data_IF_419187538724
#
_entry.id   IF_419187538724
#
_cell.length_a   1.000
_cell.length_b   1.000
_cell.length_c   1.000
_cell.angle_alpha   90.00
_cell.angle_beta   90.00
_cell.angle_gamma   90.00
#
_symmetry.space_group_name_H-M   'P 1'
#
loop_
_entity.id
_entity.type
_entity.pdbx_description
1 polymer ?
#
# COMPACT_ATOMS: atom_id res chain seq x y z
N UNK A 1 -20.27 -4.73 -27.58
CA UNK A 1 -20.07 -3.49 -26.84
C UNK A 1 -18.48 -3.47 -26.72
N UNK A 2 -17.71 -2.51 -26.87
CA UNK A 2 -16.48 -2.14 -27.19
C UNK A 2 -16.03 -1.64 -25.18
N UNK A 3 -15.10 -2.36 -24.76
CA UNK A 3 -14.73 -2.16 -23.37
C UNK A 3 -13.97 -1.26 -23.28
N UNK A 4 -14.18 -0.28 -22.48
CA UNK A 4 -13.11 1.48 -22.14
C UNK A 4 -12.20 0.83 -21.19
N UNK A 5 -12.46 0.07 -20.15
CA UNK A 5 -11.61 -0.61 -19.40
C UNK A 5 -11.68 -1.69 -19.28
N UNK A 6 -10.80 -2.98 -18.67
CA UNK A 6 -11.15 -3.80 -18.35
C UNK A 6 -10.26 -4.00 -16.76
N UNK A 7 -11.18 -4.07 -15.25
CA UNK A 7 -10.48 -4.36 -14.37
C UNK A 7 -11.16 -5.50 -13.30
N UNK A 8 -10.87 -6.72 -12.47
CA UNK A 8 -11.45 -7.57 -12.01
C UNK A 8 -10.78 -7.91 -10.66
N UNK A 9 -9.24 -6.91 -10.32
CA UNK A 9 -8.66 -7.42 -8.86
C UNK A 9 -9.49 -7.20 -7.77
N UNK A 10 -10.67 -6.89 -7.75
CA UNK A 10 -11.72 -6.30 -6.57
C UNK A 10 -12.65 -7.05 -6.38
N UNK A 11 -12.88 -7.60 -5.10
CA UNK A 11 -14.60 -8.46 -4.96
C UNK A 11 -15.43 -8.11 -5.39
N UNK A 12 -15.54 -6.44 -5.09
CA UNK A 12 -16.61 -5.54 -5.42
C UNK A 12 -16.90 -5.65 -6.93
N UNK A 13 -16.12 -6.12 -8.18
CA UNK A 13 -15.92 -6.11 -9.30
C UNK A 13 -17.34 -6.48 -9.78
N UNK A 14 -17.56 -5.87 -11.05
CA UNK A 14 -18.72 -5.23 -11.87
C UNK A 14 -19.34 -7.17 -12.13
N UNK A 15 -20.23 -7.73 -11.51
CA UNK A 15 -20.94 -8.94 -11.99
C UNK A 15 -20.13 -10.08 -11.58
N UNK A 16 -18.81 -9.75 -10.90
CA UNK A 16 -18.25 -11.06 -10.60
C UNK A 16 -17.35 -11.34 -11.44
N UNK A 17 -16.87 -10.31 -12.81
CA UNK A 17 -16.34 -10.63 -13.57
C UNK A 17 -15.39 -9.70 -14.03
N UNK A 18 -15.96 -8.32 -14.71
CA UNK A 18 -15.24 -7.33 -15.00
C UNK A 18 -15.88 -5.90 -14.94
N UNK A 19 -14.80 -4.67 -14.47
CA UNK A 19 -15.41 -3.81 -14.51
C UNK A 19 -15.20 -3.10 -15.99
N UNK A 20 -16.03 -2.62 -17.17
CA UNK A 20 -15.73 -2.70 -18.09
C UNK A 20 -16.23 -1.03 -18.85
N UNK A 21 -16.33 -0.46 -18.00
CA UNK A 21 -17.27 1.28 -18.24
C UNK A 21 -16.70 1.97 -17.59
N UNK A 22 -16.59 1.80 -15.69
CA UNK A 22 -16.35 2.68 -14.87
C UNK A 22 -15.99 1.32 -13.96
N UNK A 23 -15.18 1.93 -12.97
CA UNK A 23 -14.74 0.69 -11.66
C UNK A 23 -16.10 0.48 -10.71
N UNK A 24 -16.87 -0.10 -9.97
CA UNK A 24 -17.72 -0.01 -8.69
C UNK A 24 -17.03 1.01 -7.55
N UNK A 25 -15.44 1.07 -7.40
CA UNK A 25 -14.93 1.74 -6.82
C UNK A 25 -14.57 2.94 -7.36
N UNK A 26 -15.29 3.65 -8.18
CA UNK A 26 -14.89 4.75 -9.08
C UNK A 26 -13.45 4.66 -10.12
N UNK A 27 -12.94 4.03 -9.95
CA UNK A 27 -11.98 4.29 -10.95
C UNK A 27 -12.57 4.34 -12.73
N UNK A 28 -12.10 5.72 -12.91
CA UNK A 28 -12.30 5.78 -14.51
C UNK A 28 -11.74 5.22 -15.61
N UNK A 29 -12.00 5.12 -16.85
CA UNK A 29 -11.43 4.35 -17.46
C UNK A 29 -9.73 4.69 -18.13
N UNK A 30 -9.55 5.76 -17.89
CA UNK A 30 -8.10 6.93 -18.05
C UNK A 30 -7.34 6.60 -17.04
N UNK A 31 -8.05 6.71 -15.93
CA UNK A 31 -6.54 5.81 -14.47
C UNK A 31 -6.93 4.65 -14.75
N UNK A 32 -7.69 3.70 -15.08
CA UNK A 32 -7.60 2.26 -15.55
C UNK A 32 -6.24 2.06 -16.04
N UNK A 33 -6.34 2.64 -17.45
CA UNK A 33 -5.63 2.87 -18.55
C UNK A 33 -3.97 3.04 -18.23
N UNK A 34 -3.93 4.18 -17.43
CA UNK A 34 -2.64 4.47 -16.72
C UNK A 34 -2.41 3.58 -15.92
N UNK A 35 -3.02 2.70 -15.02
CA UNK A 35 -2.49 1.34 -14.31
C UNK A 35 -2.25 0.72 -14.68
N UNK A 36 -3.43 0.16 -15.84
CA UNK A 36 -2.44 -1.17 -17.08
C UNK A 36 -0.75 -0.82 -17.17
N UNK A 37 -0.62 0.51 -17.87
CA UNK A 37 0.67 1.24 -18.25
C UNK A 37 1.52 1.16 -17.25
N UNK A 38 1.19 1.42 -15.68
CA UNK A 38 2.37 1.76 -15.30
C UNK A 38 2.72 0.00 -14.52
N UNK A 39 1.66 -0.75 -14.40
CA UNK A 39 2.03 -2.46 -14.50
C UNK A 39 2.99 -2.59 -15.37
N UNK A 40 2.77 -2.53 -16.78
CA UNK A 40 3.46 -3.26 -17.88
C UNK A 40 4.44 -2.46 -17.41
N UNK A 41 4.69 -1.27 -17.64
CA UNK A 41 6.48 -0.81 -17.68
C UNK A 41 7.27 -1.01 -16.44
N UNK A 42 6.58 -1.55 -15.20
CA UNK A 42 6.88 -1.62 -14.04
C UNK A 42 7.69 -3.38 -14.18
N UNK A 43 6.66 -4.59 -14.93
CA UNK A 43 6.98 -6.19 -15.61
C UNK A 43 8.68 -5.13 -16.47
N UNK A 44 8.55 -3.96 -17.40
CA UNK A 44 9.81 -4.28 -18.23
C UNK A 44 11.07 -3.67 -17.02
N UNK A 45 10.65 -3.03 -16.47
CA UNK A 45 12.25 -2.24 -15.24
C UNK A 45 12.15 -3.77 -14.44
N UNK A 46 11.34 -4.43 -14.26
CA UNK A 46 11.72 -5.60 -13.74
C UNK A 46 12.78 -6.79 -14.16
N UNK A 47 12.30 -7.01 -15.55
CA UNK A 47 12.84 -7.89 -16.53
C UNK A 47 14.66 -7.50 -16.45
N UNK A 48 14.79 -6.06 -17.45
CA UNK A 48 15.89 -5.79 -17.22
C UNK A 48 16.56 -5.76 -15.96
N UNK A 49 16.18 -5.62 -14.66
CA UNK A 49 16.92 -6.09 -13.53
C UNK A 49 17.40 -7.50 -13.21
N UNK A 50 16.49 -7.90 -13.71
CA UNK A 50 16.56 -9.51 -14.00
C UNK A 50 17.39 -9.91 -14.39
N UNK A 51 17.57 -9.65 -15.23
CA UNK A 51 18.69 -9.54 -16.42
C UNK A 51 20.55 -9.37 -16.11
N UNK A 52 20.52 -8.23 -15.20
CA UNK A 52 21.36 -7.07 -14.83
C UNK A 52 22.02 -8.32 -13.80
N UNK A 53 21.46 -8.80 -12.68
CA UNK A 53 21.51 -9.92 -12.12
C UNK A 53 21.96 -11.48 -12.45
N UNK A 54 21.29 -11.90 -13.46
CA UNK A 54 22.03 -12.86 -14.79
C UNK A 54 23.47 -12.57 -15.01
N UNK A 55 23.37 -10.78 -15.63
CA UNK A 55 25.27 -10.61 -15.60
C UNK A 55 25.96 -10.50 -14.83
N UNK A 56 25.71 -10.84 -13.32
CA UNK A 56 26.40 -10.47 -12.36
C UNK A 56 26.39 -9.29 -12.02
N UNK A 57 25.75 -8.02 -12.48
CA UNK A 57 25.50 -6.82 -11.92
C UNK A 57 24.41 -6.53 -10.83
N UNK A 58 24.77 -5.30 -10.42
CA UNK A 58 24.51 -4.69 -8.88
C UNK A 58 23.38 -3.69 -10.23
N UNK A 59 21.74 -4.33 -9.51
CA UNK A 59 20.80 -3.22 -9.51
C UNK A 59 20.46 -2.23 -8.17
N UNK A 60 20.40 -0.74 -8.47
CA UNK A 60 20.39 0.03 -7.68
C UNK A 60 19.02 0.30 -6.81
N UNK A 61 18.99 0.36 -5.64
CA UNK A 61 18.33 -0.13 -4.66
C UNK A 61 16.62 1.20 -4.83
N UNK A 62 17.25 2.02 -5.33
CA UNK A 62 16.13 2.85 -6.47
C UNK A 62 14.90 2.00 -7.03
N UNK A 63 15.15 1.22 -7.51
CA UNK A 63 14.78 0.40 -8.49
C UNK A 63 13.86 -0.76 -8.08
N UNK A 64 14.39 -1.12 -6.84
CA UNK A 64 13.38 -2.37 -6.00
C UNK A 64 12.32 -1.48 -5.51
N UNK A 65 12.09 -0.31 -4.78
CA UNK A 65 11.89 1.29 -4.25
C UNK A 65 10.80 1.22 -5.20
N UNK A 66 11.68 1.57 -6.70
CA UNK A 66 10.11 2.20 -7.71
C UNK A 66 9.13 0.83 -8.20
N UNK A 67 9.59 -0.24 -7.87
CA UNK A 67 8.64 -1.52 -8.30
C UNK A 67 7.67 -1.55 -6.97
N UNK A 68 8.23 -1.79 -5.96
CA UNK A 68 7.04 -1.85 -4.75
C UNK A 68 5.98 -0.48 -4.96
N UNK A 69 6.45 0.63 -5.16
CA UNK A 69 5.69 2.01 -5.06
C UNK A 69 5.08 1.65 -6.07
N UNK A 70 5.00 1.47 -7.54
CA UNK A 70 4.41 1.48 -8.97
C UNK A 70 3.03 0.67 -8.44
N UNK A 71 3.39 -0.68 -8.13
CA UNK A 71 2.17 -1.92 -7.61
C UNK A 71 1.53 -1.55 -6.53
N UNK A 72 1.90 -0.55 -5.38
CA UNK A 72 1.50 -0.75 -4.56
C UNK A 72 0.37 1.16 -4.76
N UNK A 73 0.86 1.81 -5.69
CA UNK A 73 -0.34 2.87 -6.66
C UNK A 73 -1.36 2.27 -6.80
N UNK A 74 -1.23 0.80 -7.78
CA UNK A 74 -2.60 0.19 -8.78
C UNK A 74 -3.34 -0.81 -7.86
N UNK A 75 -2.88 -0.99 -6.48
CA UNK A 75 -4.28 -1.42 -5.70
C UNK A 75 -5.53 -0.80 -5.46
N UNK A 76 -6.26 -1.28 -5.36
CA UNK A 76 -7.43 -1.03 -5.21
C UNK A 76 -7.67 -0.32 -4.31
N UNK A 77 -8.58 1.84 -4.90
CA UNK A 77 -8.60 2.57 -3.66
C UNK A 77 -7.42 3.53 -3.06
N UNK A 78 -6.28 3.13 -4.36
CA UNK A 78 -4.65 3.36 -3.87
C UNK A 78 -4.56 4.76 -4.28
N UNK A 79 -4.34 4.75 -5.66
CA UNK A 79 -4.54 6.16 -6.59
C UNK A 79 -5.32 6.50 -7.48
N UNK A 80 -5.70 7.98 -7.42
CA UNK A 80 -6.64 8.13 -8.58
C UNK A 80 -6.31 9.08 -9.63
N UNK A 81 -5.39 9.51 -8.82
CA UNK A 81 -4.43 11.16 -9.62
C UNK A 81 -3.68 10.52 -10.90
N UNK A 82 -4.67 10.58 -12.16
CA UNK A 82 -3.64 10.37 -13.26
C UNK A 82 -2.43 11.26 -13.83
N UNK A 83 -2.52 12.59 -13.26
CA UNK A 83 -1.12 12.84 -13.44
C UNK A 83 0.08 12.76 -12.37
N UNK A 84 -0.38 12.19 -10.96
CA UNK A 84 0.57 11.63 -10.54
C UNK A 84 1.04 9.98 -11.37
N UNK A 85 0.12 9.34 -11.67
CA UNK A 85 0.27 8.28 -12.11
C UNK A 85 1.21 8.30 -13.68
N UNK A 86 0.46 9.15 -14.69
CA UNK A 86 1.93 9.60 -15.41
C UNK A 86 3.60 9.90 -15.24
N UNK A 87 3.22 10.86 -14.14
CA UNK A 87 4.72 10.79 -13.78
C UNK A 87 5.57 9.72 -12.73
N UNK A 88 4.67 8.84 -13.13
CA UNK A 88 5.16 7.53 -12.38
C UNK A 88 6.27 6.85 -13.42
N UNK A 89 4.80 6.71 -14.41
CA UNK A 89 5.25 5.95 -15.46
C UNK A 89 6.95 6.80 -16.45
N UNK A 90 6.80 7.93 -16.58
CA UNK A 90 8.09 8.53 -17.07
C UNK A 90 9.07 8.48 -16.40
N UNK A 91 8.89 8.49 -15.01
CA UNK A 91 9.77 8.06 -13.92
C UNK A 91 10.79 6.51 -14.32
N UNK A 92 9.52 5.85 -14.40
CA UNK A 92 9.83 4.16 -14.36
C UNK A 92 10.78 4.10 -16.39
N UNK A 93 10.15 4.37 -16.93
CA UNK A 93 10.98 4.19 -18.41
C UNK A 93 12.09 5.00 -18.34
N UNK A 94 12.29 6.30 -17.75
CA UNK A 94 14.04 7.13 -17.70
C UNK A 94 15.07 5.91 -16.89
N UNK A 95 14.48 5.10 -15.28
CA UNK A 95 15.04 4.30 -15.45
C UNK A 95 15.63 2.81 -15.55
N UNK A 96 14.26 2.71 -16.34
CA UNK A 96 14.19 1.49 -16.96
C UNK A 96 15.44 1.38 -18.31
N UNK A 97 15.54 2.69 -18.47
CA UNK A 97 16.49 2.72 -19.91
C UNK A 97 17.88 3.17 -19.71
N UNK A 98 18.27 3.49 -18.46
CA UNK A 98 19.33 3.19 -17.44
C UNK A 98 20.14 1.96 -17.32
N UNK A 99 19.07 1.00 -16.71
CA UNK A 99 19.29 -0.33 -16.69
C UNK A 99 19.58 -0.79 -17.82
N UNK A 100 18.82 -0.91 -19.10
CA UNK A 100 19.14 -1.30 -20.36
C UNK A 100 20.50 -0.83 -20.83
N UNK A 101 20.44 0.19 -20.80
CA UNK A 101 22.05 0.92 -21.38
C UNK A 101 23.25 0.09 -20.35
N UNK A 102 22.78 -0.15 -19.69
CA UNK A 102 23.54 -0.63 -18.79
C UNK A 102 24.38 -2.55 -19.62
N UNK A 103 22.81 -3.08 -20.05
CA UNK A 103 23.02 -4.51 -20.54
C UNK A 103 24.08 -4.79 -21.05
N UNK A 104 24.34 -5.89 -21.35
CA UNK A 104 25.14 -6.66 -22.35
C UNK A 104 24.88 -6.68 -23.92
N UNK A 105 24.13 -7.11 -23.81
CA UNK A 105 22.88 -6.94 -25.33
C UNK A 105 21.40 -7.34 -24.84
N UNK A 106 20.25 -6.76 -25.52
CA UNK A 106 18.99 -6.46 -25.51
C UNK A 106 18.16 -7.90 -26.27
N UNK A 107 18.73 -8.66 -26.57
CA UNK A 107 18.65 -9.97 -27.06
C UNK A 107 17.69 -10.77 -26.43
N UNK A 108 16.15 -11.32 -26.50
CA UNK A 108 15.64 -12.04 -25.89
C UNK A 108 14.49 -10.96 -24.93
N UNK A 109 14.82 -9.87 -24.40
CA UNK A 109 14.10 -8.67 -23.99
C UNK A 109 12.53 -8.86 -24.31
N UNK A 110 11.67 -8.40 -23.37
CA UNK A 110 9.73 -8.45 -24.16
C UNK A 110 9.99 -6.90 -24.58
N UNK A 111 8.46 -6.54 -25.26
CA UNK A 111 8.64 -5.18 -25.75
C UNK A 111 8.21 -4.10 -24.50
N UNK A 112 7.77 -4.58 -23.32
CA UNK A 112 7.77 -3.71 -22.33
C UNK A 112 8.81 -3.57 -21.51
N UNK A 113 10.00 -4.21 -22.00
CA UNK A 113 11.40 -3.89 -21.07
C UNK A 113 11.82 -2.99 -22.69
N UNK A 114 11.80 -2.95 -24.09
CA UNK A 114 11.73 -1.93 -25.00
C UNK A 114 11.90 -0.49 -25.16
N UNK A 115 10.21 -1.20 -24.79
CA UNK A 115 9.36 0.06 -25.45
C UNK A 115 9.59 1.51 -24.86
N UNK A 116 9.78 2.58 -25.09
CA UNK A 116 10.46 3.61 -24.33
C UNK A 116 9.58 5.20 -24.87
N UNK A 117 8.45 5.07 -25.17
CA UNK A 117 7.81 6.47 -26.55
C UNK A 117 6.54 6.50 -24.71
N UNK A 118 6.94 7.59 -23.79
CA UNK A 118 6.29 8.23 -22.88
C UNK A 118 5.06 9.02 -23.71
N UNK A 119 5.03 9.40 -24.78
CA UNK A 119 4.17 10.17 -24.86
C UNK A 119 2.87 9.73 -25.85
N UNK A 120 3.33 8.73 -26.48
CA UNK A 120 2.29 7.14 -26.46
C UNK A 120 1.37 6.74 -25.67
N UNK A 121 2.23 6.64 -24.53
CA UNK A 121 1.56 5.72 -23.53
C UNK A 121 -0.24 5.65 -23.33
N UNK A 122 -1.14 6.97 -23.73
CA UNK A 122 -1.92 6.24 -23.01
C UNK A 122 -2.58 5.34 -24.73
N UNK A 123 -2.14 6.10 -26.14
CA UNK A 123 -2.38 4.60 -27.15
C UNK A 123 -2.00 3.34 -27.13
N UNK A 124 -0.50 3.34 -26.36
CA UNK A 124 0.17 2.09 -25.79
C UNK A 124 -1.20 1.03 -24.86
N UNK A 125 -1.39 2.02 -23.89
CA UNK A 125 -2.01 1.46 -23.07
C UNK A 125 -3.19 0.71 -23.46
N UNK A 126 -4.19 0.94 -24.62
CA UNK A 126 -5.09 0.55 -25.35
C UNK A 126 -5.12 -1.37 -25.24
N UNK A 127 -4.11 -1.78 -26.08
CA UNK A 127 -3.76 -3.16 -26.30
C UNK A 127 -2.79 -3.87 -24.96
N UNK A 128 -2.56 -3.41 -23.73
CA UNK A 128 -1.30 -3.91 -22.24
C UNK A 128 -1.84 -4.53 -21.55
N UNK A 129 -3.44 -4.80 -21.57
CA UNK A 129 -4.05 -4.60 -19.94
C UNK A 129 -4.62 -6.12 -20.18
N UNK A 130 -5.35 -6.26 -19.14
CA UNK A 130 -5.45 -7.98 -18.24
C UNK A 130 -6.35 -8.77 -19.75
N UNK A 131 -6.57 -7.99 -20.58
CA UNK A 131 -7.26 -8.97 -21.79
C UNK A 131 -6.43 -9.27 -22.82
N UNK A 132 -4.76 -8.67 -22.84
CA UNK A 132 -4.05 -8.83 -23.67
C UNK A 132 -3.55 -10.39 -23.90
N UNK A 133 -3.84 -11.20 -22.91
CA UNK A 133 -3.20 -12.57 -22.91
C UNK A 133 -4.70 -12.80 -23.13
N UNK A 134 -5.17 -13.99 -24.34
CA UNK A 134 -6.07 -14.22 -24.71
C UNK A 134 -6.35 -15.66 -23.89
N UNK A 135 -5.39 -16.51 -23.88
CA UNK A 135 -6.40 -18.20 -22.83
C UNK A 135 -6.09 -17.33 -21.43
N UNK A 136 -7.68 -18.16 -21.24
CA UNK A 136 -7.86 -17.77 -19.52
C UNK A 136 -7.34 -18.37 -19.06
N UNK A 137 -6.97 -19.51 -18.70
CA UNK A 137 -5.90 -20.04 -18.00
C UNK A 137 -4.74 -19.42 -17.64
N UNK A 138 -4.23 -18.86 -18.39
CA UNK A 138 -2.91 -18.34 -18.45
C UNK A 138 -3.44 -16.95 -17.88
N UNK A 139 -4.28 -16.54 -18.63
CA UNK A 139 -4.71 -14.52 -18.07
C UNK A 139 -4.99 -15.19 -16.07
N UNK A 140 -6.25 -15.82 -15.67
CA UNK A 140 -6.30 -15.98 -14.50
C UNK A 140 -4.72 -16.32 -13.84
N UNK A 141 -4.10 -16.91 -14.38
CA UNK A 141 -2.78 -17.29 -13.40
C UNK A 141 -1.91 -16.21 -13.53
N UNK A 142 -1.32 -15.47 -14.35
CA UNK A 142 -0.52 -13.73 -14.34
C UNK A 142 -1.62 -12.69 -13.93
N UNK A 143 -2.78 -12.84 -13.76
CA UNK A 143 -3.18 -11.84 -12.44
C UNK A 143 -3.10 -12.25 -10.91
N UNK A 144 -3.57 -13.58 -11.05
CA UNK A 144 -3.56 -13.64 -9.44
C UNK A 144 -2.32 -13.42 -8.87
N UNK A 145 -0.98 -13.78 -9.76
CA UNK A 145 0.12 -13.72 -9.27
C UNK A 145 0.50 -11.99 -9.54
N UNK A 146 -0.10 -11.56 -10.39
CA UNK A 146 0.18 -10.45 -10.26
C UNK A 146 -0.59 -9.14 -9.32
N UNK A 147 -1.80 -9.77 -8.87
CA UNK A 147 -2.43 -9.39 -7.40
C UNK A 147 -1.81 -9.61 -6.14
N UNK A 148 -1.37 -10.60 -6.32
CA UNK A 148 -0.32 -11.21 -5.20
C UNK A 148 0.91 -10.64 -4.54
N UNK A 149 1.52 -10.13 -5.89
CA UNK A 149 2.69 -9.27 -5.59
C UNK A 149 2.26 -8.03 -5.33
N UNK A 150 1.14 -7.31 -5.80
CA UNK A 150 0.93 -6.62 -5.13
C UNK A 150 0.66 -5.75 -3.80
N UNK A 151 0.13 -7.16 -3.44
CA UNK A 151 -0.22 -7.27 -1.52
C UNK A 151 1.53 -7.37 -1.17
N UNK A 152 2.26 -8.32 -1.65
CA UNK A 152 3.61 -8.12 -1.04
C UNK A 152 4.59 -6.50 -0.82
N UNK A 153 4.45 -6.23 -2.31
CA UNK A 153 4.70 -5.02 -2.51
C UNK A 153 4.62 -3.77 -1.52
N UNK A 154 3.17 -3.45 -1.19
CA UNK A 154 2.66 -3.13 0.04
C UNK A 154 3.31 -3.22 1.03
N UNK A 155 3.22 -4.81 1.65
CA UNK A 155 3.75 -4.70 2.88
C UNK A 155 5.87 -5.16 2.99
N UNK A 156 5.80 -5.20 1.92
CA UNK A 156 7.60 -4.68 2.28
C UNK A 156 8.24 -3.09 1.76
N UNK A 157 7.04 -2.55 1.17
CA UNK A 157 7.05 -0.81 1.42
C UNK A 157 7.05 -0.08 2.72
N UNK A 158 6.16 -0.65 3.29
CA UNK A 158 6.31 -0.27 4.80
C UNK A 158 7.29 -0.70 5.66
N UNK A 159 7.88 -1.75 5.52
CA UNK A 159 8.73 -2.32 6.05
C UNK A 159 10.13 -1.96 5.89
N UNK A 160 10.51 -1.09 4.29
CA UNK A 160 11.19 -0.66 3.73
C UNK A 160 11.09 0.91 4.31
N UNK A 161 10.14 1.56 4.88
CA UNK A 161 9.49 2.76 5.54
C UNK A 161 10.59 2.57 6.81
N UNK A 162 10.86 1.66 7.34
CA UNK A 162 11.50 1.75 8.69
C UNK A 162 12.48 1.59 8.63
N UNK A 163 13.20 1.03 7.48
CA UNK A 163 14.47 0.72 7.41
C UNK A 163 15.32 1.67 7.27
N UNK A 164 14.79 3.08 6.52
CA UNK A 164 15.46 3.98 6.20
C UNK A 164 15.81 5.08 7.32
N UNK A 165 14.20 4.96 8.02
CA UNK A 165 14.60 5.49 9.81
C UNK A 165 15.62 4.81 10.41
N UNK A 166 15.84 3.81 10.49
CA UNK A 166 17.14 3.10 10.76
C UNK A 166 18.47 3.25 10.66
N UNK A 167 19.04 3.95 9.72
CA UNK A 167 19.84 4.18 9.00
C UNK A 167 20.69 5.36 9.36
N UNK A 168 19.59 6.55 9.64
CA UNK A 168 20.42 7.33 10.38
C UNK A 168 20.42 7.16 11.98
N UNK A 169 20.76 5.70 12.51
CA UNK A 169 21.60 5.64 13.68
C UNK A 169 20.82 4.32 14.15
N UNK A 170 21.35 3.32 13.21
CA UNK A 170 21.41 1.53 13.24
C UNK A 170 20.32 1.10 13.91
N UNK A 171 19.29 0.47 13.47
CA UNK A 171 18.40 -0.80 14.67
C UNK A 171 18.54 -2.03 13.69
N UNK A 172 18.17 -1.99 12.62
CA UNK A 172 17.14 -2.88 11.58
C UNK A 172 17.57 -2.65 10.21
N UNK A 173 18.20 -4.48 9.75
CA UNK A 173 18.47 -4.42 8.12
C UNK A 173 17.37 -5.94 8.41
N UNK A 174 16.16 -5.91 7.43
CA UNK A 174 15.42 -7.11 7.81
C UNK A 174 16.22 -8.47 7.05
N UNK A 175 16.14 -9.33 7.43
CA UNK A 175 16.75 -10.47 6.83
C UNK A 175 15.75 -11.01 6.15
N UNK A 176 16.30 -11.54 4.70
CA UNK A 176 16.01 -11.69 3.59
C UNK A 176 14.66 -10.16 2.45
N UNK A 177 14.80 -9.07 2.91
CA UNK A 177 14.45 -8.06 2.19
C UNK A 177 14.61 -7.64 0.84
N UNK A 178 16.11 -8.16 0.83
CA UNK A 178 16.39 -8.13 -0.97
C UNK A 178 16.09 -9.55 -1.46
N UNK A 179 15.90 -10.67 -0.81
CA UNK A 179 15.31 -11.67 -1.63
C UNK A 179 13.96 -11.64 -2.02
N UNK A 180 13.14 -11.41 -0.90
CA UNK A 180 11.89 -10.93 -1.18
C UNK A 180 11.38 -9.56 -2.35
N UNK A 181 12.44 -8.85 -2.44
CA UNK A 181 12.88 -7.70 -3.45
C UNK A 181 12.81 -8.75 -4.88
N UNK A 182 14.10 -8.83 -4.96
CA UNK A 182 14.64 -9.99 -6.09
C UNK A 182 13.66 -10.95 -6.80
N UNK A 183 12.97 -11.59 -5.62
CA UNK A 183 11.33 -12.63 -6.36
C UNK A 183 10.73 -11.78 -6.78
N UNK A 184 10.03 -10.54 -6.30
CA UNK A 184 9.10 -9.31 -6.94
C UNK A 184 9.56 -9.37 -8.26
N UNK A 185 10.18 -9.21 -8.61
CA UNK A 185 10.75 -8.46 -9.61
C UNK A 185 11.06 -10.04 -10.98
N UNK A 186 11.39 -10.64 -10.68
CA UNK A 186 11.39 -12.29 -11.58
C UNK A 186 9.85 -12.32 -11.71
N UNK A 187 9.44 -12.25 -10.62
CA UNK A 187 7.90 -12.80 -10.31
C UNK A 187 6.96 -12.02 -11.52
N UNK A 188 6.94 -10.53 -11.46
CA UNK A 188 6.49 -9.83 -12.41
C UNK A 188 7.05 -10.06 -13.84
N UNK A 189 8.72 -10.16 -13.81
CA UNK A 189 9.49 -10.21 -15.66
C UNK A 189 8.36 -11.50 -16.27
N UNK A 190 8.22 -12.87 -15.32
CA UNK A 190 8.28 -13.81 -15.53
C UNK A 190 6.30 -14.18 -15.87
N UNK A 191 5.48 -13.00 -15.73
CA UNK A 191 4.11 -12.88 -16.60
C UNK A 191 3.91 -12.04 -17.77
N UNK A 192 5.38 -12.12 -18.16
CA UNK A 192 5.51 -11.27 -19.49
C UNK A 192 5.49 -12.45 -20.67
N UNK A 193 6.21 -13.61 -19.73
CA UNK A 193 6.95 -14.84 -21.18
C UNK A 193 5.68 -15.32 -21.57
N UNK A 194 5.52 -15.18 -22.71
CA UNK A 194 4.99 -16.14 -23.29
C UNK A 194 4.64 -17.67 -23.58
N UNK A 195 6.11 -18.27 -23.16
CA UNK A 195 6.37 -19.46 -23.33
C UNK A 195 6.12 -20.11 -22.12
N UNK A 196 5.65 -19.51 -20.74
CA UNK A 196 5.25 -20.10 -19.48
C UNK A 196 4.06 -21.61 -20.06
N UNK A 197 4.19 -22.57 -19.31
CA UNK A 197 3.04 -23.28 -19.09
C UNK A 197 1.95 -22.86 -17.90
N UNK A 198 1.19 -23.57 -17.95
CA UNK A 198 -0.13 -23.70 -17.21
C UNK A 198 0.43 -24.26 -15.56
N UNK A 199 1.22 -25.22 -15.67
CA UNK A 199 2.18 -25.94 -14.42
C UNK A 199 3.02 -24.96 -13.40
N UNK A 200 3.83 -24.35 -14.65
CA UNK A 200 4.62 -23.48 -14.37
C UNK A 200 4.32 -22.36 -13.87
N UNK A 201 3.23 -21.70 -14.21
CA UNK A 201 2.42 -20.33 -13.08
C UNK A 201 1.88 -20.90 -12.01
N UNK A 202 1.10 -21.93 -12.24
CA UNK A 202 0.74 -22.75 -10.98
C UNK A 202 1.72 -22.54 -9.88
N UNK A 203 2.93 -23.09 -10.12
CA UNK A 203 3.76 -22.68 -9.36
C UNK A 203 4.43 -21.75 -9.03
N UNK A 204 4.52 -20.54 -9.78
CA UNK A 204 4.81 -19.17 -9.77
C UNK A 204 3.71 -18.82 -8.42
N UNK A 205 2.40 -19.27 -8.66
CA UNK A 205 1.18 -18.91 -7.94
C UNK A 205 1.86 -19.09 -6.54
N UNK A 206 2.21 -20.52 -6.01
CA UNK A 206 2.42 -21.08 -5.42
C UNK A 206 3.53 -20.88 -4.18
N UNK A 207 4.89 -20.31 -5.20
CA UNK A 207 5.74 -19.50 -5.18
C UNK A 207 5.62 -18.01 -4.24
N UNK A 208 4.64 -17.35 -5.13
CA UNK A 208 4.09 -15.77 -4.58
C UNK A 208 3.72 -16.23 -3.29
N UNK A 209 2.97 -16.89 -2.98
CA UNK A 209 1.93 -17.13 -1.59
C UNK A 209 3.24 -17.47 -0.57
N UNK A 210 4.62 -18.22 -0.52
CA UNK A 210 5.49 -18.07 0.31
C UNK A 210 6.64 -16.91 0.27
N UNK A 211 6.30 -16.26 -0.43
CA UNK A 211 6.93 -14.75 -0.35
C UNK A 211 6.15 -13.71 0.31
N UNK A 212 4.73 -13.90 0.10
CA UNK A 212 3.84 -13.48 0.80
C UNK A 212 4.35 -13.69 2.64
N UNK A 213 4.09 -14.96 2.66
CA UNK A 213 4.30 -14.86 4.35
C UNK A 213 5.64 -14.32 4.83
N UNK A 214 6.89 -14.62 3.46
CA UNK A 214 8.08 -13.85 4.24
C UNK A 214 7.45 -12.37 4.10
N UNK A 215 7.44 -11.47 3.37
CA UNK A 215 7.27 -10.30 3.12
C UNK A 215 6.17 -9.89 4.80
N UNK A 216 5.13 -10.47 4.82
CA UNK A 216 4.48 -10.25 6.24
C UNK A 216 5.23 -10.59 7.50
N UNK A 217 6.27 -11.46 7.73
CA UNK A 217 7.31 -11.99 8.91
C UNK A 217 8.36 -10.16 9.09
N UNK A 218 8.63 -10.08 7.85
CA UNK A 218 9.50 -8.96 7.52
C UNK A 218 8.81 -7.58 8.09
N UNK A 219 7.79 -7.43 7.84
CA UNK A 219 7.03 -6.36 7.95
C UNK A 219 6.30 -6.69 9.66
N UNK A 220 6.27 -7.64 10.35
CA UNK A 220 5.94 -7.50 11.66
C UNK A 220 7.19 -7.66 12.63
N UNK A 221 8.66 -8.18 12.18
CA UNK A 221 9.55 -8.07 12.70
C UNK A 221 9.96 -6.06 12.94
N UNK A 222 9.89 -5.49 11.55
CA UNK A 222 10.15 -4.18 11.16
C UNK A 222 9.10 -3.44 12.25
N UNK A 223 8.15 -3.44 12.14
CA UNK A 223 6.88 -2.93 12.99
C UNK A 223 6.84 -3.36 14.45
N UNK A 224 7.20 -4.45 15.17
CA UNK A 224 7.50 -5.16 16.18
C UNK A 224 9.02 -4.75 16.80
N UNK A 225 9.98 -4.63 16.00
CA UNK A 225 11.12 -4.05 16.40
C UNK A 225 11.20 -2.20 16.74
N UNK A 226 10.05 -1.80 15.72
CA UNK A 226 10.79 0.20 15.95
C UNK A 226 9.45 0.79 16.88
N UNK A 227 8.57 -0.25 17.22
CA UNK A 227 7.17 0.08 17.64
C UNK A 227 6.60 -0.55 19.34
N UNK A 228 7.46 -1.65 19.81
CA UNK A 228 7.43 -2.89 20.49
C UNK A 228 6.66 -3.59 19.79
N UNK A 229 6.34 -5.01 20.38
CA UNK A 229 5.16 -6.07 20.69
C UNK A 229 3.92 -4.88 20.93
N UNK A 230 2.57 -5.92 19.93
CA UNK A 230 1.55 -4.70 20.63
C UNK A 230 0.72 -5.94 21.79
N UNK A 231 0.37 -5.35 22.79
CA UNK A 231 -0.16 -5.80 23.92
C UNK A 231 -1.87 -5.35 24.61
N UNK A 232 -2.57 -6.28 25.02
CA UNK A 232 -3.95 -6.25 25.50
C UNK A 232 -4.36 -4.76 25.68
N UNK A 233 -4.93 -4.23 25.07
CA UNK A 233 -5.22 -2.63 24.84
C UNK A 233 -7.03 -2.25 24.84
N UNK A 234 -7.16 -1.18 25.49
CA UNK A 234 -8.61 -0.74 25.64
C UNK A 234 -8.81 0.04 25.03
N UNK A 235 -9.09 0.43 23.70
CA UNK A 235 -9.03 1.58 23.11
C UNK A 235 -10.48 2.13 23.01
N UNK A 236 -10.78 3.22 23.46
CA UNK A 236 -11.87 4.36 23.06
C UNK A 236 -12.31 4.23 21.53
N UNK A 237 -13.58 4.42 21.67
CA UNK A 237 -14.02 4.88 20.24
C UNK A 237 -15.67 5.99 20.55
N UNK A 238 -15.06 7.24 21.36
CA UNK A 238 -16.21 8.00 21.62
C UNK A 238 -14.50 9.54 21.46
N UNK A 239 -15.10 10.57 21.67
CA UNK A 239 -14.68 11.89 20.90
C UNK A 239 -14.41 12.65 22.02
N UNK A 240 -13.29 13.21 21.75
CA UNK A 240 -12.59 14.52 23.27
C UNK A 240 -13.13 16.14 22.34
N UNK A 241 -12.86 16.83 23.19
CA UNK A 241 -13.60 18.07 22.89
C UNK A 241 -12.53 19.30 21.94
N UNK A 242 -11.34 18.74 21.91
CA UNK A 242 -10.25 19.48 20.90
C UNK A 242 -10.58 18.92 19.84
N UNK A 243 -10.08 20.34 18.76
CA UNK A 243 -9.94 19.74 17.33
C UNK A 243 -8.84 18.55 17.08
N UNK A 244 -9.09 18.25 15.85
CA UNK A 244 -8.22 16.43 15.62
C UNK A 244 -7.87 16.25 14.46
N UNK A 245 -6.91 14.95 14.33
CA UNK A 245 -6.17 14.78 12.88
C UNK A 245 -7.19 13.13 12.68
N UNK A 246 -7.32 12.99 11.58
CA UNK A 246 -7.87 11.88 11.25
C UNK A 246 -6.72 10.73 10.58
N UNK A 247 -5.91 10.04 11.13
CA UNK A 247 -5.25 9.04 10.27
C UNK A 247 -5.95 7.73 9.92
N UNK A 248 -5.62 7.48 8.68
CA UNK A 248 -6.30 6.41 8.41
C UNK A 248 -4.91 5.64 6.99
N UNK A 249 -5.70 4.38 6.70
CA UNK A 249 -4.46 3.57 6.45
C UNK A 249 -3.54 2.65 6.92
N UNK A 250 -1.99 2.46 6.64
CA UNK A 250 -1.44 1.30 7.71
C UNK A 250 -0.14 1.79 8.03
N UNK A 251 0.36 2.86 7.32
CA UNK A 251 1.55 3.75 7.59
C UNK A 251 2.03 3.92 8.94
N UNK A 252 2.34 3.03 10.36
CA UNK A 252 3.12 3.71 11.18
C UNK A 252 3.94 3.92 11.49
N UNK A 253 4.70 4.96 10.62
CA UNK A 253 5.96 6.05 10.79
C UNK A 253 5.05 7.12 10.21
N UNK A 254 4.36 7.58 9.28
CA UNK A 254 3.22 8.55 9.33
C UNK A 254 2.95 8.91 10.17
N UNK A 255 2.24 7.93 11.23
CA UNK A 255 1.59 8.24 12.65
C UNK A 255 2.56 8.48 13.58
N UNK A 256 4.04 8.11 13.64
CA UNK A 256 4.98 8.50 14.59
C UNK A 256 5.77 9.98 14.00
N UNK A 257 5.42 9.91 13.07
CA UNK A 257 6.21 12.02 13.00
C UNK A 257 4.62 12.97 13.04
N UNK A 258 3.46 11.90 12.69
CA UNK A 258 2.38 12.96 13.09
C UNK A 258 1.82 13.13 14.25
N UNK A 259 2.59 12.00 15.35
CA UNK A 259 2.15 12.22 16.62
C UNK A 259 3.22 13.35 17.52
N UNK A 260 4.29 13.02 16.88
CA UNK A 260 5.65 14.19 17.13
C UNK A 260 5.35 15.27 16.97
N UNK A 261 4.96 15.89 15.43
CA UNK A 261 4.75 17.30 15.20
C UNK A 261 2.80 17.62 15.76
N UNK A 262 2.68 16.82 16.37
CA UNK A 262 1.31 17.75 16.99
C UNK A 262 1.68 17.70 19.27
N UNK A 263 2.89 16.90 19.06
CA UNK A 263 2.98 16.86 20.65
C UNK A 263 2.68 18.30 21.19
N UNK A 264 1.84 19.09 21.88
CA UNK A 264 2.22 20.27 22.46
C UNK A 264 1.19 21.08 21.89
N UNK A 265 0.51 20.92 20.27
CA UNK A 265 -0.16 22.12 19.61
C UNK A 265 -1.72 22.22 19.76
N UNK A 266 -2.36 21.08 21.27
CA UNK A 266 -4.02 21.26 21.61
C UNK A 266 -4.48 20.37 20.72
N UNK A 267 -4.20 19.53 19.45
CA UNK A 267 -4.70 19.05 18.30
C UNK A 267 -4.72 17.56 18.82
N UNK A 268 -5.43 16.71 18.69
CA UNK A 268 -6.09 15.24 19.04
C UNK A 268 -5.75 14.40 17.83
N UNK A 269 -5.27 13.86 18.05
CA UNK A 269 -4.82 12.33 16.79
C UNK A 269 -5.92 11.53 17.26
N UNK A 270 -6.28 11.08 15.80
CA UNK A 270 -7.27 9.68 15.98
C UNK A 270 -6.81 8.67 14.98
N UNK A 271 -7.27 7.65 14.97
CA UNK A 271 -7.02 6.49 14.34
C UNK A 271 -8.22 6.27 13.42
N UNK A 272 -8.11 5.57 12.41
CA UNK A 272 -9.15 5.33 11.41
C UNK A 272 -9.08 3.49 10.75
N UNK A 273 -10.23 2.96 10.19
CA UNK A 273 -10.02 1.61 9.66
C UNK A 273 -8.64 1.09 9.92
N UNK A 274 -7.83 0.36 9.20
CA UNK A 274 -6.73 -0.12 9.44
C UNK A 274 -5.37 0.27 10.55
N UNK A 275 -6.01 1.82 10.80
CA UNK A 275 -4.86 2.28 11.91
C UNK A 275 -5.24 2.33 13.35
N UNK A 276 -6.77 1.63 13.35
CA UNK A 276 -6.59 1.12 14.71
C UNK A 276 -5.67 0.25 15.58
N UNK A 277 -4.78 -0.56 14.78
CA UNK A 277 -4.10 -0.95 15.47
C UNK A 277 -2.61 -0.61 16.06
N UNK A 278 -2.73 0.74 15.62
CA UNK A 278 -1.66 1.56 16.01
C UNK A 278 -1.23 1.63 17.51
N UNK A 279 -2.98 1.81 18.14
CA UNK A 279 -3.06 1.83 19.61
C UNK A 279 -2.68 0.58 20.20
N UNK A 280 -2.22 -0.59 20.15
CA UNK A 280 -1.74 -1.61 20.52
C UNK A 280 0.12 -1.34 20.83
N UNK A 281 0.33 -0.99 20.15
CA UNK A 281 2.16 -0.67 20.02
C UNK A 281 2.67 0.34 21.93
N UNK A 282 3.31 -0.34 22.32
CA UNK A 282 3.82 0.60 23.51
C UNK A 282 4.11 1.99 22.95
N UNK A 283 4.94 2.04 21.77
CA UNK A 283 5.50 3.46 21.00
C UNK A 283 4.41 4.56 21.26
N UNK A 284 3.46 4.13 21.12
CA UNK A 284 2.30 5.07 20.71
C UNK A 284 1.53 5.33 22.03
N UNK A 285 1.14 4.18 23.11
CA UNK A 285 0.66 4.95 24.18
C UNK A 285 1.66 6.03 25.12
N UNK A 286 2.65 6.51 25.04
CA UNK A 286 3.29 7.66 26.01
C UNK A 286 2.67 9.17 25.38
N UNK A 287 1.90 9.06 24.16
CA UNK A 287 1.06 10.00 23.57
C UNK A 287 -0.48 10.65 23.76
N UNK A 288 -0.23 11.67 25.08
CA UNK A 288 -1.24 11.87 26.01
C UNK A 288 -2.20 12.26 24.74
N UNK A 289 -2.39 13.11 23.80
CA UNK A 289 -2.93 13.43 22.44
C UNK A 289 -3.43 12.82 21.61
N UNK A 290 -3.00 11.31 21.74
CA UNK A 290 -3.21 10.44 21.30
C UNK A 290 -4.76 9.58 21.77
N UNK A 291 -5.87 9.93 21.02
CA UNK A 291 -7.24 10.05 21.59
C UNK A 291 -7.77 8.76 21.35
N UNK A 292 -8.37 8.39 20.44
CA UNK A 292 -8.74 6.75 20.34
C UNK A 292 -9.01 6.36 18.44
N UNK A 293 -10.14 5.44 18.77
CA UNK A 293 -10.34 5.51 17.03
C UNK A 293 -12.00 5.80 16.36
N UNK A 294 -12.08 6.29 15.84
CA UNK A 294 -12.97 7.18 14.92
C UNK A 294 -13.47 6.24 13.76
N UNK A 295 -15.03 6.31 14.16
CA UNK A 295 -15.79 5.06 13.12
C UNK A 295 -15.50 3.69 12.90
N UNK A 296 -15.65 3.17 11.35
CA UNK A 296 -15.82 2.03 10.99
C UNK A 296 -14.44 1.64 9.99
N UNK A 297 -14.93 0.79 9.20
CA UNK A 297 -13.97 0.84 8.07
C UNK A 297 -14.36 1.27 7.15
N UNK A 298 -13.17 1.59 5.90
CA UNK A 298 -13.05 2.06 4.46
C UNK A 298 -14.00 2.47 3.91
N UNK A 299 -15.09 2.20 3.77
CA UNK A 299 -16.21 1.85 3.24
C UNK A 299 -16.99 3.36 3.50
N UNK A 300 -17.67 3.25 4.80
CA UNK A 300 -18.18 4.20 5.39
C UNK A 300 -17.59 5.33 5.57
N UNK A 301 -16.28 6.06 4.88
CA UNK A 301 -16.04 7.27 4.97
C UNK A 301 -16.08 8.31 4.85
N UNK A 302 -17.21 8.20 3.53
CA UNK A 302 -17.56 9.19 2.80
C UNK A 302 -18.60 10.12 4.11
N UNK A 303 -19.38 9.26 5.13
CA UNK A 303 -20.21 9.71 6.34
C UNK A 303 -19.15 10.36 7.63
N UNK A 304 -18.07 9.23 7.93
CA UNK A 304 -17.09 9.28 8.68
C UNK A 304 -16.24 10.46 8.73
N UNK A 305 -15.69 10.71 7.58
CA UNK A 305 -14.78 11.58 7.50
C UNK A 305 -15.76 13.18 7.52
N UNK A 306 -16.37 13.22 6.85
CA UNK A 306 -17.86 14.54 6.92
C UNK A 306 -17.92 14.94 8.61
N UNK A 307 -18.39 13.98 9.11
CA UNK A 307 -18.53 13.95 10.83
C UNK A 307 -17.40 14.13 11.47
N UNK A 308 -16.14 14.14 11.35
CA UNK A 308 -15.09 14.09 11.62
C UNK A 308 -14.65 15.99 12.08
N UNK A 309 -15.10 16.32 10.64
CA UNK A 309 -14.88 18.18 10.82
C UNK A 309 -13.71 18.59 10.35
N UNK A 310 -12.77 17.57 11.22
CA UNK A 310 -10.87 18.37 11.07
C UNK A 310 -10.33 17.40 9.73
N UNK A 311 -9.25 17.75 9.56
CA UNK A 311 -8.27 17.04 8.58
C UNK A 311 -7.99 15.06 8.30
N UNK A 312 -8.20 15.13 7.53
CA UNK A 312 -7.92 13.62 7.16
C UNK A 312 -6.75 13.12 6.48
N UNK A 313 -5.59 12.29 7.01
CA UNK A 313 -4.99 11.83 6.18
C UNK A 313 -4.91 10.53 5.84
N UNK A 314 -4.51 10.22 4.32
CA UNK A 314 -4.53 9.23 4.20
C UNK A 314 -2.97 8.70 3.68
N UNK A 315 -2.65 7.50 4.65
CA UNK A 315 -1.44 6.84 4.44
C UNK A 315 -1.34 6.18 3.32
N UNK A 316 -2.41 4.99 3.07
CA UNK A 316 -2.63 3.95 2.03
C UNK A 316 -3.89 4.32 1.36
N UNK A 317 -4.47 3.32 0.74
CA UNK A 317 -5.63 2.61 0.47
C UNK A 317 -6.07 2.12 1.74
N UNK A 318 -7.56 2.07 1.76
CA UNK A 318 -8.92 2.56 0.95
C UNK A 318 -9.11 4.00 0.71
N UNK A 319 -8.94 4.88 -0.14
CA UNK A 319 -9.65 6.46 -0.13
C UNK A 319 -10.68 5.91 -1.34
N UNK A 320 -11.87 6.07 -0.76
CA UNK A 320 -12.92 6.07 -2.04
C UNK A 320 -13.01 7.66 -2.20
N UNK A 321 -13.31 7.82 -3.50
CA UNK A 321 -13.97 9.50 -4.57
C UNK A 321 -14.60 10.14 -3.19
N UNK A 322 -13.82 11.03 -2.53
CA UNK A 322 -14.13 11.80 -1.73
C UNK A 322 -15.41 12.58 -2.03
N UNK A 323 -16.10 13.48 -1.10
CA UNK A 323 -17.40 14.40 -0.87
C UNK A 323 -16.26 15.59 -1.10
N UNK A 324 -17.30 16.60 -2.04
CA UNK A 324 -16.62 18.29 -2.35
C UNK A 324 -16.92 18.86 -0.82
N UNK A 325 -17.84 18.17 0.30
CA UNK A 325 -17.60 18.79 1.83
C UNK A 325 -16.93 18.69 2.97
N UNK A 326 -15.87 17.50 2.48
CA UNK A 326 -14.33 17.45 3.32
C UNK A 326 -13.49 17.06 2.31
N UNK A 327 -13.19 17.17 0.94
CA UNK A 327 -12.11 17.01 -0.28
C UNK A 327 -10.90 18.30 0.14
N UNK A 328 -11.70 19.18 0.71
CA UNK A 328 -10.52 20.49 0.74
C UNK A 328 -9.65 20.06 2.25
N UNK A 329 -10.11 19.11 3.35
CA UNK A 329 -9.41 18.97 4.79
C UNK A 329 -8.46 17.17 4.15
N UNK A 330 -8.87 16.74 3.74
CA UNK A 330 -8.11 15.71 2.63
C UNK A 330 -7.35 15.74 2.27
N UNK A 331 -6.25 14.96 3.31
CA UNK A 331 -4.48 15.03 2.70
C UNK A 331 -4.19 13.37 2.31
N UNK A 332 -3.21 13.29 1.53
CA UNK A 332 -2.94 12.00 0.94
C UNK A 332 -1.40 11.79 1.19
N UNK A 333 -0.68 10.78 1.19
CA UNK A 333 1.05 10.65 1.28
C UNK A 333 1.19 9.32 0.69
N UNK A 334 2.21 9.34 0.49
CA UNK A 334 2.56 8.06 -0.15
C UNK A 334 2.29 7.54 -1.22
N UNK A 335 1.65 5.92 -1.31
CA UNK A 335 1.30 5.95 -2.62
C UNK A 335 -0.25 6.28 -3.29
N UNK A 336 -1.13 7.12 -2.13
CA UNK A 336 -2.14 7.24 -2.12
C UNK A 336 -2.30 8.96 -3.38
N UNK A 337 -3.44 9.23 -3.83
CA UNK A 337 -2.88 10.15 -4.80
C UNK A 337 -4.98 10.26 -5.00
N UNK A 338 -5.21 11.57 -4.93
CA UNK A 338 -6.50 11.92 -5.49
C UNK A 338 -6.73 13.29 -6.22
N UNK A 339 -7.20 13.44 -7.49
CA UNK A 339 -7.00 14.86 -7.92
C UNK A 339 -7.58 15.75 -6.75
N UNK A 340 -7.00 17.08 -6.68
CA UNK A 340 -7.58 18.09 -6.04
C UNK A 340 -7.24 17.95 -4.70
N UNK A 341 -7.03 16.81 -4.08
CA UNK A 341 -6.58 16.76 -2.58
C UNK A 341 -5.61 17.28 -2.32
N UNK A 342 -4.97 17.67 -1.11
CA UNK A 342 -3.42 17.97 -1.16
C UNK A 342 -2.30 16.84 -0.68
N UNK A 343 -1.45 16.61 -1.47
CA UNK A 343 -0.30 15.63 -1.09
C UNK A 343 0.74 16.04 -0.15
N UNK A 344 1.03 15.18 0.58
CA UNK A 344 2.22 15.60 1.58
C UNK A 344 3.31 14.30 1.26
N UNK A 345 4.32 15.01 0.11
CA UNK A 345 5.89 14.59 0.28
C UNK A 345 6.76 14.21 1.63
N UNK A 346 7.33 12.95 1.01
CA UNK A 346 8.47 12.78 2.30
C UNK A 346 9.82 13.70 1.44
N UNK A 347 10.57 14.19 2.29
CA UNK A 347 11.58 14.75 2.14
C UNK A 347 13.03 13.63 2.23
N UNK A 348 13.74 13.76 1.57
CA UNK A 348 15.10 12.85 1.40
C UNK A 348 15.27 11.52 2.12
N UNK A 349 15.16 12.12 3.69
CA UNK A 349 15.68 11.57 4.56
C UNK A 349 14.00 10.92 5.52
N UNK A 350 12.87 10.81 4.38
CA UNK A 350 11.70 10.28 4.93
C UNK A 350 10.64 11.21 5.89
N UNK A 351 11.25 12.41 6.32
CA UNK A 351 10.55 13.41 7.00
C UNK A 351 9.06 14.12 6.19
N UNK A 352 7.88 14.08 6.08
CA UNK A 352 6.97 14.99 6.13
C UNK A 352 6.71 16.00 6.99
N UNK A 353 6.47 17.05 6.77
CA UNK A 353 6.04 18.19 6.71
C UNK A 353 4.30 18.32 7.57
N UNK A 354 3.94 18.14 8.30
CA UNK A 354 2.47 18.09 8.62
C UNK A 354 2.06 19.64 8.92
N UNK A 355 3.05 20.43 9.13
CA UNK A 355 2.43 21.69 9.70
C UNK A 355 1.16 22.56 8.64
N UNK A 356 0.63 22.02 7.43
CA UNK A 356 -0.14 22.90 6.98
C UNK A 356 -1.73 22.07 7.46
N UNK A 357 -1.47 20.89 7.46
CA UNK A 357 -2.27 19.83 8.30
C UNK A 357 -2.71 20.28 10.06
N UNK A 358 -1.90 20.95 10.65
CA UNK A 358 -1.69 21.10 11.94
C UNK A 358 -2.31 22.27 11.93
N UNK A 359 -2.23 23.24 10.87
CA UNK A 359 -2.41 24.48 11.27
C UNK A 359 -4.59 24.91 10.75
N UNK A 360 -4.56 24.03 9.60
CA UNK A 360 -5.70 23.58 9.20
C UNK A 360 -6.76 23.14 10.56
N UNK A 361 -6.13 22.38 11.32
CA UNK A 361 -7.30 21.22 12.47
C UNK A 361 -7.15 22.44 13.13
N UNK A 362 -6.64 23.45 13.32
CA UNK A 362 -6.36 24.32 14.50
C UNK A 362 -8.02 25.08 14.34
N UNK A 363 -8.44 25.37 13.07
CA UNK A 363 -9.34 26.01 12.49
C UNK A 363 -10.29 25.27 12.16
N UNK A 364 -10.67 23.95 12.77
CA UNK A 364 -11.34 22.87 12.79
C UNK A 364 -12.40 22.93 14.03
N UNK A 365 -13.66 22.49 13.78
CA UNK A 365 -14.48 21.98 14.95
C UNK A 365 -13.93 20.55 15.47
N UNK A 366 -14.27 20.14 16.87
CA UNK A 366 -13.91 19.23 17.14
C UNK A 366 -14.69 17.72 16.58
N UNK A 367 -14.54 16.77 16.61
CA UNK A 367 -15.44 15.46 15.97
C UNK A 367 -16.54 15.72 16.47
N UNK A 368 -17.46 15.08 15.44
CA UNK A 368 -19.11 15.23 15.92
C UNK A 368 -19.01 12.90 16.67
N UNK A 369 -19.30 13.42 17.96
CA UNK A 369 -19.03 11.62 18.39
C UNK A 369 -20.48 10.77 17.34
N UNK A 370 -19.77 9.92 17.27
CA UNK A 370 -20.64 8.77 16.47
C UNK A 370 -20.97 7.75 17.33
N UNK A 371 -20.53 7.23 18.45
CA UNK A 371 -20.59 6.43 19.48
C UNK A 371 -19.46 6.35 20.66
N UNK A 372 -20.31 5.84 21.29
CA UNK A 372 -19.28 5.54 22.84
C UNK A 372 -18.42 4.19 23.27
N UNK A 373 -17.88 4.45 24.27
CA UNK A 373 -17.24 3.12 24.88
C UNK A 373 -16.01 2.89 24.41
N UNK A 374 -15.47 1.29 24.11
CA UNK A 374 -14.39 1.00 24.01
C UNK A 374 -14.39 -0.04 23.25
N UNK A 375 -13.21 -0.58 22.30
CA UNK A 375 -12.84 -1.68 21.96
C UNK A 375 -11.54 -2.48 22.73
N UNK A 376 -11.29 -3.77 22.91
CA UNK A 376 -10.32 -4.34 23.18
C UNK A 376 -9.42 -5.58 22.01
N UNK A 377 -7.97 -5.11 21.51
CA UNK A 377 -7.31 -5.70 20.96
C UNK A 377 -6.01 -5.70 21.47
N UNK A 378 -4.99 -5.76 20.37
CA UNK A 378 -3.64 -6.03 21.12
C UNK A 378 -3.04 -7.67 20.79
N UNK A 379 -3.94 -8.24 20.34
CA UNK A 379 -3.90 -10.12 20.50
C UNK A 379 -2.52 -10.69 19.59
N UNK A 380 -1.35 -9.74 19.22
CA UNK A 380 -0.63 -10.44 18.10
C UNK A 380 -0.04 -11.87 19.14
N UNK A 381 0.96 -12.24 17.77
CA UNK A 381 1.58 -13.41 17.87
C UNK A 381 2.41 -13.41 19.70
N UNK A 382 3.05 -12.54 19.81
CA UNK A 382 3.71 -12.17 21.14
C UNK A 382 2.99 -12.57 22.30
N UNK A 383 1.80 -11.47 22.10
CA UNK A 383 0.89 -11.63 23.35
C UNK A 383 -0.32 -12.74 23.65
N UNK A 384 -0.21 -13.35 22.21
CA UNK A 384 -1.11 -14.66 22.56
C UNK A 384 0.11 -15.97 22.96
N UNK A 385 1.24 -15.71 22.18
CA UNK A 385 2.51 -16.85 23.04
C UNK A 385 2.33 -16.44 24.73
N UNK A 386 2.11 -15.50 25.12
CA UNK A 386 2.17 -15.13 26.35
C UNK A 386 1.49 -15.72 27.02
N UNK A 387 0.21 -16.19 25.97
CA UNK A 387 -1.07 -16.49 27.16
C UNK A 387 -1.44 -17.87 26.45
N UNK A 388 -0.68 -18.71 25.94
CA UNK A 388 -0.26 -20.30 25.55
C UNK A 388 -1.18 -21.15 26.45
N UNK A 389 -0.72 -21.10 27.62
CA UNK A 389 -0.73 -22.57 28.77
C UNK A 389 -2.65 -22.02 29.26
N UNK A 390 -2.91 -20.68 29.42
CA UNK A 390 -4.68 -20.55 29.93
C UNK A 390 -5.31 -21.10 28.45
N UNK A 391 -4.79 -20.27 27.12
CA UNK A 391 -5.40 -21.08 26.11
C UNK A 391 -5.53 -22.70 25.85
N UNK A 392 -4.50 -23.40 25.99
CA UNK A 392 -4.26 -24.72 25.46
C UNK A 392 -5.26 -25.41 27.13
N UNK A 393 -5.52 -24.82 27.92
CA UNK A 393 -5.91 -25.27 29.12
C UNK A 393 -7.36 -25.46 28.65
N UNK A 394 -7.96 -24.39 28.27
CA UNK A 394 -9.68 -23.72 28.22
C UNK A 394 -9.76 -24.57 27.05
N UNK A 395 -8.76 -24.43 25.77
CA UNK A 395 -9.19 -25.97 25.16
C UNK A 395 -9.78 -27.02 25.26
N UNK A 396 -8.46 -27.86 25.70
CA UNK A 396 -8.52 -29.29 26.86
C UNK A 396 -9.87 -29.06 27.78
N UNK A 397 -10.18 -28.37 28.41
CA UNK A 397 -11.42 -27.95 28.78
C UNK A 397 -12.53 -28.86 27.76
N UNK A 398 -12.47 -28.12 26.95
CA UNK A 398 -13.76 -27.75 25.84
C UNK A 398 -14.71 -26.47 26.07
N UNK A 399 -14.06 -25.35 27.32
CA UNK A 399 -14.41 -24.30 27.20
C UNK A 399 -14.15 -23.29 26.06
N UNK A 400 -12.74 -23.47 25.03
CA UNK A 400 -12.87 -23.05 24.06
C UNK A 400 -13.28 -24.00 22.96
N UNK A 401 -14.15 -24.13 22.45
CA UNK A 401 -14.56 -24.95 21.34
C UNK A 401 -13.81 -25.26 20.05
N UNK A 402 -14.16 -24.18 19.45
CA UNK A 402 -13.07 -23.51 17.96
C UNK A 402 -12.43 -22.05 17.85
#
# INVERSE_FOLDING_TARGET
>A
MENRMFCYQCQETAGCSGCTKSGVCGKGPRTAALQDMLVWVTKGISEAAVRLREENRNVPDEVNSRVMENLFITITNGNFDDEAIIRRIRRTLAMKRDLIDCLSGTEGLSEAALWDDAEAMEEKAKGIGVLSTEDEDIRSLRELITYGLKGMAAYLKHAAALERKAENGAVYQADGMRDAEEFLEKALAATLDQNMTVPELTALALETGEYGVKAMAILDEANTSAFGHPEITKVSIGVRKNPGILVSGHDLCDLEQLLEQTEGTGIDVYTHSEMLPAHYYPAFKKYAHFAGNYGNAWWKQKEEFEAFGGPVLLTTNCLVPPKDSYKGRLYTTGAVGYPGCKHIEADADGTKDFTEMINQAKQCPAPVELETGSIVGGFAHNQVLALADPIVEAVKSGAIKK
#
